data_IF_933748697954
#
_entry.id   IF_933748697954
#
_cell.length_a   1.000
_cell.length_b   1.000
_cell.length_c   1.000
_cell.angle_alpha   90.00
_cell.angle_beta   90.00
_cell.angle_gamma   90.00
#
_symmetry.space_group_name_H-M   'P 1'
#
loop_
_entity.id
_entity.type
_entity.pdbx_description
1 polymer ?
2 non-polymer ?
3 non-polymer ?
4 non-polymer ?
5 water ?
#
# COMPACT_ATOMS: atom_id res chain seq x y z
N UNK A 1 -17.23 -3.09 -8.81
CA UNK A 1 -15.78 -2.89 -8.73
C UNK A 1 -15.41 -1.42 -8.91
N UNK A 2 -14.19 -1.09 -8.49
CA UNK A 2 -13.59 0.22 -8.66
C UNK A 2 -12.64 0.20 -9.86
N UNK A 3 -12.43 1.38 -10.45
CA UNK A 3 -11.41 1.55 -11.49
C UNK A 3 -10.03 1.24 -10.90
N UNK A 4 -9.17 0.64 -11.72
CA UNK A 4 -7.74 0.52 -11.44
C UNK A 4 -6.98 1.10 -12.62
N UNK A 5 -6.07 2.09 -12.44
CA UNK A 5 -5.70 2.64 -11.13
C UNK A 5 -6.79 3.47 -10.47
N UNK A 6 -6.74 3.53 -9.14
CA UNK A 6 -7.73 4.21 -8.31
C UNK A 6 -7.04 5.27 -7.49
N UNK A 7 -7.69 6.43 -7.34
CA UNK A 7 -7.29 7.46 -6.40
C UNK A 7 -8.30 7.51 -5.26
N UNK A 8 -7.82 7.28 -4.04
CA UNK A 8 -8.62 7.50 -2.85
C UNK A 8 -8.15 8.78 -2.17
N UNK A 9 -8.96 9.87 -2.17
CA UNK A 9 -8.59 11.06 -1.42
C UNK A 9 -8.51 10.74 0.08
N UNK A 10 -7.54 11.36 0.74
CA UNK A 10 -7.37 11.30 2.19
C UNK A 10 -7.48 12.74 2.69
N UNK A 11 -8.71 13.27 2.87
CA UNK A 11 -8.89 14.70 3.09
C UNK A 11 -8.21 15.20 4.36
N UNK A 12 -7.36 16.22 4.21
CA UNK A 12 -6.60 16.76 5.33
C UNK A 12 -5.48 15.83 5.78
N UNK A 13 -5.12 14.87 4.92
CA UNK A 13 -3.98 14.00 5.16
C UNK A 13 -4.30 12.89 6.15
N UNK A 14 -3.25 12.25 6.66
CA UNK A 14 -3.40 11.11 7.56
C UNK A 14 -3.02 11.53 8.98
N UNK A 15 -3.48 10.74 9.95
CA UNK A 15 -3.27 10.98 11.37
C UNK A 15 -3.08 9.63 12.04
N UNK A 16 -2.37 9.54 13.18
CA UNK A 16 -2.32 8.30 13.95
C UNK A 16 -3.73 7.80 14.27
N UNK A 17 -3.88 6.47 14.15
CA UNK A 17 -5.10 5.72 14.45
C UNK A 17 -6.05 5.72 13.25
N UNK A 18 -5.63 6.29 12.12
CA UNK A 18 -6.36 6.16 10.87
C UNK A 18 -6.01 4.82 10.23
N UNK A 19 -7.04 4.03 9.92
CA UNK A 19 -6.92 2.70 9.35
C UNK A 19 -7.49 2.72 7.93
N UNK A 20 -6.64 2.43 6.94
CA UNK A 20 -7.06 2.38 5.55
C UNK A 20 -7.20 0.90 5.15
N UNK A 21 -8.37 0.53 4.61
CA UNK A 21 -8.67 -0.85 4.24
C UNK A 21 -8.90 -0.91 2.73
N UNK A 22 -8.12 -1.77 2.06
CA UNK A 22 -8.24 -2.03 0.63
C UNK A 22 -8.67 -3.48 0.45
N UNK A 23 -9.78 -3.70 -0.25
CA UNK A 23 -10.33 -5.02 -0.52
C UNK A 23 -10.32 -5.25 -2.02
N UNK A 24 -9.89 -6.44 -2.46
CA UNK A 24 -9.98 -6.79 -3.86
C UNK A 24 -9.67 -8.27 -4.06
N UNK A 25 -9.37 -8.62 -5.29
CA UNK A 25 -8.94 -9.97 -5.65
C UNK A 25 -7.70 -9.85 -6.52
N UNK A 26 -6.67 -10.63 -6.21
CA UNK A 26 -5.45 -10.65 -7.01
C UNK A 26 -5.77 -11.33 -8.34
N UNK A 27 -5.34 -10.74 -9.45
CA UNK A 27 -5.60 -11.34 -10.76
C UNK A 27 -4.86 -12.66 -10.87
N UNK A 28 -5.33 -13.63 -11.69
CA UNK A 28 -4.72 -14.96 -11.75
C UNK A 28 -3.24 -15.00 -12.10
N UNK A 29 -2.79 -14.12 -13.00
CA UNK A 29 -1.40 -14.17 -13.40
C UNK A 29 -0.71 -12.87 -12.98
N UNK A 30 -0.97 -12.45 -11.73
CA UNK A 30 -0.54 -11.13 -11.29
C UNK A 30 0.98 -11.02 -11.30
N UNK A 31 1.47 -9.84 -11.68
CA UNK A 31 2.91 -9.55 -11.68
C UNK A 31 3.27 -8.54 -10.60
N UNK A 32 2.40 -7.53 -10.39
CA UNK A 32 2.74 -6.43 -9.49
C UNK A 32 1.48 -5.77 -8.95
N UNK A 33 1.60 -5.21 -7.74
CA UNK A 33 0.59 -4.37 -7.12
C UNK A 33 1.31 -3.19 -6.49
N UNK A 34 0.68 -2.01 -6.45
CA UNK A 34 1.27 -0.89 -5.73
C UNK A 34 0.21 -0.06 -5.02
N UNK A 35 0.51 0.27 -3.75
CA UNK A 35 -0.13 1.36 -3.03
C UNK A 35 0.84 2.53 -3.00
N UNK A 36 0.33 3.74 -3.22
CA UNK A 36 1.13 4.95 -3.18
C UNK A 36 0.43 5.99 -2.31
N UNK A 37 0.91 6.16 -1.07
CA UNK A 37 0.46 7.23 -0.21
C UNK A 37 1.23 8.48 -0.60
N UNK A 38 0.53 9.47 -1.19
CA UNK A 38 1.18 10.61 -1.84
C UNK A 38 0.98 11.89 -1.05
N UNK A 39 2.06 12.69 -1.03
CA UNK A 39 2.06 14.08 -0.64
C UNK A 39 2.36 14.90 -1.90
N UNK A 40 1.31 15.37 -2.57
CA UNK A 40 1.47 15.92 -3.91
C UNK A 40 2.09 14.87 -4.82
N UNK A 41 3.19 15.21 -5.50
CA UNK A 41 3.89 14.29 -6.37
C UNK A 41 4.81 13.35 -5.57
N UNK A 42 5.10 13.69 -4.32
CA UNK A 42 5.96 12.81 -3.51
C UNK A 42 5.16 11.58 -3.08
N UNK A 43 5.88 10.46 -2.96
CA UNK A 43 5.28 9.25 -2.44
C UNK A 43 5.86 9.00 -1.04
N UNK A 44 5.05 9.29 -0.01
CA UNK A 44 5.46 9.07 1.37
C UNK A 44 5.70 7.58 1.63
N UNK A 45 4.82 6.73 1.09
CA UNK A 45 4.90 5.30 1.32
C UNK A 45 4.40 4.57 0.09
N UNK A 46 5.34 3.88 -0.57
CA UNK A 46 5.09 3.01 -1.69
C UNK A 46 5.19 1.58 -1.17
N UNK A 47 4.10 0.82 -1.32
CA UNK A 47 4.01 -0.57 -0.89
C UNK A 47 3.77 -1.40 -2.15
N UNK A 48 4.75 -2.25 -2.50
CA UNK A 48 4.83 -2.81 -3.84
C UNK A 48 5.13 -4.31 -3.82
N UNK A 49 4.08 -5.16 -3.72
CA UNK A 49 4.23 -6.58 -3.99
C UNK A 49 4.67 -6.85 -5.43
N UNK A 50 5.77 -7.61 -5.57
CA UNK A 50 6.29 -8.06 -6.85
C UNK A 50 6.22 -9.59 -6.86
N UNK A 51 5.51 -10.15 -7.83
CA UNK A 51 5.22 -11.58 -7.86
C UNK A 51 6.31 -12.36 -8.60
N UNK A 52 7.18 -11.68 -9.34
CA UNK A 52 8.22 -12.36 -10.11
C UNK A 52 9.40 -11.40 -10.31
N UNK A 53 10.15 -11.20 -9.23
CA UNK A 53 11.43 -10.52 -9.30
C UNK A 53 12.53 -11.55 -9.10
N UNK A 54 13.27 -11.87 -10.16
CA UNK A 54 14.29 -12.90 -10.12
C UNK A 54 13.70 -14.21 -9.59
N UNK A 55 12.48 -14.53 -10.06
CA UNK A 55 11.84 -15.82 -9.80
C UNK A 55 11.53 -15.99 -8.32
N UNK A 56 11.27 -14.88 -7.62
CA UNK A 56 10.69 -14.99 -6.30
C UNK A 56 9.77 -13.80 -6.06
N UNK A 57 9.02 -13.91 -4.96
CA UNK A 57 8.02 -12.93 -4.59
C UNK A 57 8.58 -12.09 -3.45
N UNK A 58 8.40 -10.77 -3.53
CA UNK A 58 8.98 -9.87 -2.56
C UNK A 58 8.07 -8.65 -2.41
N UNK A 59 8.02 -8.09 -1.20
CA UNK A 59 7.38 -6.80 -0.95
C UNK A 59 8.48 -5.74 -0.95
N UNK A 60 8.37 -4.74 -1.84
CA UNK A 60 9.29 -3.62 -1.86
C UNK A 60 8.56 -2.38 -1.33
N UNK A 61 9.17 -1.69 -0.36
CA UNK A 61 8.64 -0.43 0.16
C UNK A 61 9.69 0.67 -0.04
N UNK A 62 9.22 1.88 -0.32
CA UNK A 62 10.11 3.01 -0.57
C UNK A 62 9.33 4.31 -0.49
N UNK A 63 10.09 5.42 -0.61
CA UNK A 63 9.61 6.79 -0.63
C UNK A 63 10.19 7.46 -1.88
N UNK A 64 9.38 8.31 -2.53
CA UNK A 64 9.82 9.06 -3.70
C UNK A 64 9.76 10.55 -3.36
N UNK A 65 10.91 11.23 -3.48
CA UNK A 65 11.03 12.66 -3.19
C UNK A 65 11.57 13.38 -4.42
N UNK A 66 10.85 14.40 -4.90
CA UNK A 66 11.26 15.14 -6.08
C UNK A 66 11.55 14.18 -7.24
N UNK A 67 10.71 13.15 -7.36
CA UNK A 67 10.75 12.16 -8.45
C UNK A 67 11.94 11.20 -8.33
N UNK A 68 12.61 11.16 -7.16
CA UNK A 68 13.73 10.26 -6.92
C UNK A 68 13.34 9.21 -5.88
N UNK A 69 13.51 7.93 -6.22
CA UNK A 69 13.29 6.84 -5.27
C UNK A 69 14.43 6.80 -4.27
N UNK A 70 14.08 6.53 -3.00
CA UNK A 70 15.06 6.42 -1.93
C UNK A 70 15.53 4.98 -1.74
N UNK A 71 15.97 4.66 -0.52
CA UNK A 71 16.46 3.34 -0.17
C UNK A 71 15.28 2.38 0.00
N UNK A 72 15.33 1.23 -0.69
CA UNK A 72 14.26 0.24 -0.58
C UNK A 72 14.35 -0.52 0.75
N UNK A 73 13.18 -0.83 1.31
CA UNK A 73 13.02 -1.79 2.40
C UNK A 73 12.28 -3.01 1.85
N UNK A 74 12.88 -4.20 2.01
CA UNK A 74 12.37 -5.42 1.39
C UNK A 74 11.96 -6.46 2.43
N UNK A 75 10.86 -7.17 2.15
CA UNK A 75 10.25 -8.19 2.99
C UNK A 75 9.93 -9.41 2.10
N UNK A 76 10.47 -10.59 2.44
CA UNK A 76 10.21 -11.80 1.68
C UNK A 76 8.93 -12.50 2.13
N UNK A 77 8.46 -12.23 3.35
CA UNK A 77 7.14 -12.71 3.75
C UNK A 77 6.14 -12.10 2.79
N UNK A 78 5.39 -12.96 2.08
CA UNK A 78 4.62 -12.56 0.93
C UNK A 78 3.23 -13.19 1.04
N UNK A 79 2.25 -12.45 1.61
CA UNK A 79 0.96 -13.05 1.93
C UNK A 79 -0.06 -13.17 0.80
N UNK A 80 0.27 -12.63 -0.37
CA UNK A 80 -0.67 -12.59 -1.49
C UNK A 80 -0.54 -13.88 -2.30
N UNK A 81 -1.67 -14.31 -2.86
CA UNK A 81 -1.72 -15.46 -3.75
C UNK A 81 -2.53 -15.06 -4.98
N UNK A 82 -2.03 -15.41 -6.17
CA UNK A 82 -2.70 -15.11 -7.42
C UNK A 82 -4.11 -15.71 -7.41
N UNK A 83 -5.09 -14.91 -7.84
CA UNK A 83 -6.47 -15.37 -7.98
C UNK A 83 -7.30 -15.24 -6.70
N UNK A 84 -6.71 -14.82 -5.57
CA UNK A 84 -7.42 -14.89 -4.30
C UNK A 84 -7.85 -13.51 -3.80
N UNK A 85 -9.00 -13.46 -3.09
CA UNK A 85 -9.44 -12.23 -2.43
C UNK A 85 -8.49 -11.84 -1.32
N UNK A 86 -8.21 -10.54 -1.21
CA UNK A 86 -7.26 -10.04 -0.23
C UNK A 86 -7.84 -8.81 0.48
N UNK A 87 -7.26 -8.54 1.65
CA UNK A 87 -7.49 -7.32 2.40
C UNK A 87 -6.13 -6.77 2.81
N UNK A 88 -5.83 -5.53 2.42
CA UNK A 88 -4.66 -4.82 2.91
C UNK A 88 -5.17 -3.77 3.89
N UNK A 89 -4.61 -3.76 5.10
CA UNK A 89 -4.91 -2.71 6.05
C UNK A 89 -3.65 -1.96 6.40
N UNK A 90 -3.70 -0.64 6.24
CA UNK A 90 -2.60 0.23 6.58
C UNK A 90 -3.04 1.07 7.76
N UNK A 91 -2.36 0.90 8.89
CA UNK A 91 -2.66 1.64 10.10
C UNK A 91 -1.58 2.70 10.29
N UNK A 92 -2.00 3.96 10.36
CA UNK A 92 -1.07 5.06 10.58
C UNK A 92 -0.79 5.14 12.09
N UNK A 93 0.49 5.08 12.45
CA UNK A 93 0.93 5.24 13.83
C UNK A 93 1.84 6.46 13.90
N UNK A 94 2.18 6.96 15.12
CA UNK A 94 3.01 8.16 15.21
C UNK A 94 4.36 8.13 14.50
N UNK A 95 5.02 6.96 14.48
CA UNK A 95 6.36 6.86 13.91
C UNK A 95 6.43 5.99 12.65
N UNK A 96 5.35 5.30 12.28
CA UNK A 96 5.41 4.40 11.15
C UNK A 96 4.01 4.11 10.62
N UNK A 97 3.98 3.60 9.38
CA UNK A 97 2.83 2.91 8.84
C UNK A 97 2.97 1.43 9.22
N UNK A 98 1.86 0.81 9.64
CA UNK A 98 1.82 -0.61 9.93
C UNK A 98 0.89 -1.29 8.94
N UNK A 99 1.35 -2.38 8.31
CA UNK A 99 0.58 -3.06 7.29
C UNK A 99 0.25 -4.47 7.78
N UNK A 100 -1.03 -4.84 7.65
CA UNK A 100 -1.48 -6.20 7.87
C UNK A 100 -2.25 -6.64 6.63
N UNK A 101 -2.02 -7.90 6.20
CA UNK A 101 -2.71 -8.45 5.05
C UNK A 101 -3.50 -9.66 5.54
N UNK A 102 -4.79 -9.70 5.19
CA UNK A 102 -5.66 -10.80 5.59
C UNK A 102 -5.52 -11.04 7.10
N UNK A 103 -5.51 -9.95 7.87
CA UNK A 103 -5.52 -9.96 9.33
C UNK A 103 -4.25 -10.57 9.93
N UNK A 104 -3.14 -10.56 9.19
CA UNK A 104 -1.84 -10.95 9.71
C UNK A 104 -0.85 -9.81 9.52
N UNK A 105 -0.17 -9.43 10.61
CA UNK A 105 0.83 -8.36 10.54
C UNK A 105 1.88 -8.71 9.50
N UNK A 106 2.24 -7.74 8.65
CA UNK A 106 3.22 -7.96 7.58
C UNK A 106 4.50 -7.16 7.85
N UNK A 107 4.38 -5.84 8.00
CA UNK A 107 5.56 -5.00 8.12
C UNK A 107 5.19 -3.64 8.72
N UNK A 108 6.24 -2.91 9.12
CA UNK A 108 6.17 -1.52 9.53
C UNK A 108 7.11 -0.71 8.64
N UNK A 109 6.76 0.55 8.37
CA UNK A 109 7.59 1.44 7.57
C UNK A 109 7.67 2.78 8.28
N UNK A 110 8.88 3.14 8.74
CA UNK A 110 9.09 4.37 9.48
C UNK A 110 8.79 5.59 8.59
N UNK A 111 8.16 6.62 9.18
CA UNK A 111 7.86 7.83 8.43
C UNK A 111 9.14 8.55 8.00
N UNK A 112 9.31 8.69 6.67
CA UNK A 112 10.35 9.52 6.09
C UNK A 112 9.80 10.90 5.77
N UNK A 113 8.60 10.92 5.16
CA UNK A 113 7.82 12.13 4.96
C UNK A 113 7.08 12.42 6.26
N UNK A 114 7.32 13.63 6.83
CA UNK A 114 6.90 13.94 8.18
C UNK A 114 5.62 14.79 8.22
N UNK A 115 5.25 15.41 7.10
CA UNK A 115 4.03 16.18 7.02
C UNK A 115 2.85 15.25 6.73
N UNK A 116 2.44 14.49 7.77
CA UNK A 116 1.37 13.50 7.64
C UNK A 116 0.09 14.18 7.16
N UNK A 117 -0.15 15.42 7.62
CA UNK A 117 -1.35 16.17 7.30
C UNK A 117 -1.40 16.58 5.82
N UNK A 118 -0.34 16.32 5.06
CA UNK A 118 -0.29 16.66 3.64
C UNK A 118 -0.28 15.41 2.75
N UNK A 119 -0.31 14.22 3.37
CA UNK A 119 -0.40 12.96 2.62
C UNK A 119 -1.87 12.73 2.31
N UNK A 120 -2.34 13.28 1.19
CA UNK A 120 -3.77 13.48 0.98
C UNK A 120 -4.34 12.63 -0.15
N UNK A 121 -3.57 11.66 -0.65
CA UNK A 121 -4.06 10.76 -1.68
C UNK A 121 -3.45 9.38 -1.50
N UNK A 122 -4.25 8.33 -1.73
CA UNK A 122 -3.73 6.99 -1.88
C UNK A 122 -4.02 6.51 -3.30
N UNK A 123 -2.96 6.24 -4.07
CA UNK A 123 -3.08 5.60 -5.37
C UNK A 123 -3.02 4.08 -5.23
N UNK A 124 -3.89 3.37 -5.96
CA UNK A 124 -3.90 1.92 -5.97
C UNK A 124 -3.78 1.47 -7.42
N UNK A 125 -2.77 0.67 -7.73
CA UNK A 125 -2.51 0.26 -9.10
C UNK A 125 -2.07 -1.20 -9.15
N UNK A 126 -2.13 -1.77 -10.37
CA UNK A 126 -1.55 -3.07 -10.64
C UNK A 126 -2.60 -4.15 -10.84
N UNK A 127 -2.19 -5.40 -10.56
CA UNK A 127 -2.85 -6.57 -11.12
C UNK A 127 -3.89 -7.10 -10.16
N UNK A 128 -4.92 -6.28 -9.92
CA UNK A 128 -6.00 -6.59 -9.00
C UNK A 128 -7.34 -6.21 -9.63
N UNK A 129 -8.39 -6.91 -9.18
CA UNK A 129 -9.75 -6.41 -9.21
C UNK A 129 -9.98 -5.71 -7.87
N UNK A 130 -10.23 -4.40 -7.92
CA UNK A 130 -10.39 -3.61 -6.71
C UNK A 130 -11.88 -3.52 -6.38
N UNK A 131 -12.23 -3.89 -5.14
CA UNK A 131 -13.61 -3.96 -4.70
C UNK A 131 -13.99 -2.75 -3.85
N UNK A 132 -13.15 -2.37 -2.89
CA UNK A 132 -13.40 -1.18 -2.10
C UNK A 132 -12.11 -0.65 -1.49
N UNK A 133 -12.15 0.64 -1.17
CA UNK A 133 -11.04 1.37 -0.59
C UNK A 133 -11.65 2.41 0.34
N UNK A 134 -11.35 2.32 1.64
CA UNK A 134 -12.00 3.17 2.62
C UNK A 134 -11.09 3.35 3.84
N UNK A 135 -11.50 4.22 4.76
CA UNK A 135 -10.75 4.47 5.98
C UNK A 135 -11.71 4.68 7.15
N UNK A 136 -11.16 4.50 8.36
CA UNK A 136 -11.87 4.78 9.61
C UNK A 136 -10.83 5.13 10.65
N UNK A 137 -11.29 5.61 11.81
CA UNK A 137 -10.42 5.85 12.96
C UNK A 137 -10.68 4.75 13.99
N UNK A 138 -9.62 4.11 14.48
CA UNK A 138 -9.75 3.05 15.48
C UNK A 138 -9.82 3.67 16.88
X LIG B 1 18.39 -1.31 -3.47
X LIG B 1 15.29 2.23 -7.78
X LIG B 1 16.39 1.93 -6.84
X LIG B 1 17.82 -0.01 -3.32
X LIG B 1 15.98 2.34 -5.44
X LIG B 1 17.83 0.17 -5.85
X LIG B 1 4.44 0.47 -10.28
X LIG B 1 4.13 -0.69 -9.60
X LIG B 1 2.89 -1.29 -9.81
X LIG B 1 1.97 -0.72 -10.67
X LIG B 1 10.37 -0.16 -11.93
X LIG B 1 10.70 1.25 -5.54
X LIG B 1 14.14 1.61 -7.93
X LIG B 1 20.03 -1.34 -1.69
X LIG B 1 18.87 -2.11 -2.35
X LIG B 1 19.35 -3.44 -2.93
X LIG B 1 17.74 -2.34 -1.35
X LIG B 1 17.41 0.63 -4.52
X LIG B 1 17.11 2.07 -4.49
X LIG B 1 16.74 0.45 -6.87
X LIG B 1 15.38 3.23 -8.61
X LIG B 1 14.27 3.25 -9.32
X LIG B 1 13.45 2.25 -8.93
X LIG B 1 12.13 2.07 -9.59
X LIG B 1 11.44 0.76 -9.17
X LIG B 1 10.02 0.70 -9.73
X LIG B 1 9.14 1.72 -9.04
X LIG B 1 7.75 1.61 -9.51
X LIG B 1 7.20 2.72 -9.96
X LIG B 1 5.97 2.44 -10.29
X LIG B 1 5.72 1.14 -10.04
X LIG B 1 3.51 1.05 -11.13
X LIG B 1 2.29 0.44 -11.33
X LIG B 1 1.37 0.98 -12.19
X LIG B 1 2.59 -2.44 -9.15
X LIG B 1 0.75 -1.32 -10.87
X LIG B 1 6.88 0.62 -9.52
X LIG B 1 10.02 0.95 -11.12
X LIG B 1 11.40 0.61 -7.73
X LIG B 1 10.61 1.56 -7.01
X LIG B 1 12.03 1.48 -5.09
X LIG B 1 9.17 1.50 -7.53
X LIG B 1 8.60 0.22 -7.21
X LIG B 1 17.69 0.56 -2.26
X LIG B 1 18.46 -1.72 -4.39
X LIG B 1 17.28 2.50 -7.12
X LIG B 1 15.09 1.78 -5.14
X LIG B 1 15.73 3.40 -5.43
X LIG B 1 18.74 0.72 -6.15
X LIG B 1 18.06 -0.88 -5.86
X LIG B 1 4.83 -1.14 -8.92
X LIG B 1 10.32 0.11 -12.94
X LIG B 1 9.68 -0.95 -11.76
X LIG B 1 11.34 -0.49 -11.69
X LIG B 1 10.43 0.20 -5.35
X LIG B 1 10.00 1.89 -4.98
X LIG B 1 13.81 0.74 -7.37
X LIG B 1 20.23 -0.47 -2.24
X LIG B 1 20.89 -1.96 -1.67
X LIG B 1 19.78 -1.09 -0.70
X LIG B 1 20.39 -3.57 -2.71
X LIG B 1 18.81 -4.24 -2.51
X LIG B 1 19.22 -3.44 -3.98
X LIG B 1 17.96 -1.87 -0.43
X LIG B 1 17.61 -3.38 -1.18
X LIG B 1 16.85 -1.96 -1.73
X LIG B 1 16.82 2.37 -3.48
X LIG B 1 17.99 2.64 -4.78
X LIG B 1 17.08 0.17 -7.86
X LIG B 1 15.86 -0.14 -6.62
X LIG B 1 12.27 2.06 -10.67
X LIG B 1 11.48 2.91 -9.34
X LIG B 1 12.02 -0.08 -9.58
X LIG B 1 9.61 -0.31 -9.53
X LIG B 1 9.52 2.73 -9.26
X LIG B 1 3.74 1.97 -11.65
X LIG B 1 7.05 -0.40 -9.20
X LIG B 1 10.99 2.58 -7.19
X LIG B 1 12.65 0.91 -5.58
X LIG B 1 8.59 2.30 -7.04
X LIG B 1 9.13 -0.47 -7.64
X LIG C 1 1.70 0.71 -17.06
X LIG C 1 0.98 1.91 -16.91
X LIG C 1 1.39 2.67 -15.69
X LIG C 1 2.80 2.91 -15.70
X LIG C 1 3.26 3.60 -14.56
X LIG C 1 4.28 2.77 -13.84
X LIG C 1 5.58 2.95 -14.42
X LIG C 1 6.63 2.95 -13.45
X LIG C 1 7.36 1.64 -13.45
X LIG C 1 6.96 0.86 -14.57
X LIG C 1 7.87 -0.19 -14.86
X LIG C 1 7.37 -0.98 -16.04
X LIG C 1 1.47 0.30 -17.73
X LIG C 1 0.02 1.72 -16.86
X LIG C 1 1.13 2.48 -17.69
X LIG C 1 1.15 2.15 -14.89
X LIG C 1 0.91 3.52 -15.65
X LIG C 1 2.52 3.78 -13.95
X LIG C 1 3.67 4.44 -14.83
X LIG C 1 4.04 1.82 -13.90
X LIG C 1 4.31 3.03 -12.90
X LIG C 1 6.26 3.13 -12.56
X LIG C 1 7.26 3.67 -13.66
X LIG C 1 7.15 1.15 -12.62
X LIG C 1 8.32 1.80 -13.48
X LIG C 1 7.97 -0.78 -14.08
X LIG C 1 8.77 0.18 -15.07
X LIG C 1 8.11 -1.53 -16.39
X LIG C 1 7.12 -0.37 -16.75
X LIG D 1 7.33 -3.07 -9.76
X LIG D 1 7.11 -2.75 -11.30
X LIG D 1 6.94 -2.48 -12.40
X LIG E 1 -2.80 -0.02 -13.13
X LIG E 1 -1.60 -0.79 -13.81
X LIG E 1 -0.72 -1.38 -14.28
#
# INVERSE_FOLDING_TARGET
PLIVPYNLPLPGGVVPRMLITILGTVKPNANRIALDFQRGNDVAFHFNPRFNENNRRVIVCNTKLDNNWGREERQSVFPFESGKPFKIQVLVEPDHFKVAVNDAHLLQYNHRVKKLNEISKLGISGDIDLTSASYTMI
A1H2P N1 N3 C4 C6 C7 C8 C17 C20 C21 C22 C24 C26 C28 C1 C2 C3 CAB NAA CAA C9 N4 N2 C11 C1' C2' C3' C4' N6 N7 N8 C16 C18 C19 F1 F2 F3 C23 O3' O2' C25 OP3 C5' O5' O6 H10 H19 H14 H13 H16 H15 H26 H29 H30 H28 H32 H33 H37 H1 H2 H3 H6 H5 H4 H8 H9 H7 H11 H12 H18 H17 H20 H21 H22 H23 H24 H25 H27 H31 H34 H35 H36
2PE O1 C2 C3 O4 C5 C6 O7 C8 C9 O10 C11 C12 HO1 H21 H22 H31 H32 H51 H52 H61 H62 H81 H82 H91 H92 H111 H112 H121 H122
SCN S C N
SCN S C N
#
